data_IF_914615870464
#
_entry.id   IF_914615870464
#
_cell.length_a   1.000
_cell.length_b   1.000
_cell.length_c   1.000
_cell.angle_alpha   90.00
_cell.angle_beta   90.00
_cell.angle_gamma   90.00
#
_symmetry.space_group_name_H-M   'P 1'
#
loop_
_entity.id
_entity.type
_entity.pdbx_description
1 polymer ?
#
# COMPACT_ATOMS: atom_id res chain seq x y z
N UNK A 1 5.00 11.94 -5.82
CA UNK A 1 5.23 10.90 -7.14
C UNK A 1 5.88 9.33 -6.62
N UNK A 2 4.94 7.94 -6.81
CA UNK A 2 4.79 6.83 -6.57
C UNK A 2 5.43 6.70 -8.05
N UNK A 3 6.15 5.79 -8.42
CA UNK A 3 7.07 5.02 -9.01
C UNK A 3 6.17 3.67 -9.20
N UNK A 4 5.73 2.93 -10.38
CA UNK A 4 5.67 1.60 -10.06
C UNK A 4 6.27 0.72 -11.15
N UNK A 5 7.26 -0.36 -11.20
CA UNK A 5 7.69 -0.99 -11.67
C UNK A 5 7.75 -2.56 -11.65
N UNK A 6 7.64 -3.31 -12.38
CA UNK A 6 7.02 -4.58 -12.60
C UNK A 6 7.75 -5.92 -12.38
N UNK A 7 7.79 -6.85 -11.62
CA UNK A 7 8.57 -7.89 -11.43
C UNK A 7 8.89 -8.99 -12.34
N UNK A 8 8.38 -9.34 -13.32
CA UNK A 8 8.02 -10.70 -13.35
C UNK A 8 9.53 -10.76 -14.42
N UNK A 9 9.77 -9.67 -14.94
CA UNK A 9 10.96 -9.81 -16.25
C UNK A 9 12.06 -9.55 -15.50
N UNK A 10 12.18 -9.36 -14.38
CA UNK A 10 13.54 -8.93 -13.74
C UNK A 10 14.48 -10.15 -12.74
N UNK A 11 13.33 -11.12 -12.19
CA UNK A 11 14.18 -12.27 -11.66
C UNK A 11 14.61 -13.36 -12.72
N UNK A 12 14.11 -13.45 -13.96
CA UNK A 12 14.57 -14.26 -15.31
C UNK A 12 15.71 -13.51 -15.66
N UNK A 13 15.45 -11.80 -16.18
CA UNK A 13 17.08 -11.34 -16.66
C UNK A 13 18.41 -11.58 -15.53
N UNK A 14 18.31 -11.24 -14.50
CA UNK A 14 19.48 -11.33 -13.04
C UNK A 14 19.74 -12.68 -12.90
N UNK A 15 18.90 -14.01 -12.95
CA UNK A 15 19.86 -15.14 -13.12
C UNK A 15 19.42 -15.43 -11.23
N UNK A 16 18.98 -14.29 -10.59
CA UNK A 16 18.65 -14.65 -8.93
C UNK A 16 17.65 -15.06 -8.30
N UNK A 17 17.99 -15.65 -7.07
CA UNK A 17 16.65 -17.34 -6.85
C UNK A 17 16.12 -16.63 -5.63
N UNK A 18 16.78 -15.46 -4.94
CA UNK A 18 16.55 -15.42 -3.54
C UNK A 18 16.50 -13.24 -3.30
N UNK A 19 15.24 -12.80 -3.00
CA UNK A 19 14.75 -11.45 -2.56
C UNK A 19 15.97 -10.73 -2.02
N UNK A 20 16.61 -11.10 -0.97
CA UNK A 20 17.29 -10.90 -0.21
C UNK A 20 18.36 -10.44 -1.06
N UNK A 21 19.16 -11.14 -2.05
CA UNK A 21 20.26 -10.62 -3.16
C UNK A 21 19.49 -9.93 -4.04
N UNK A 22 18.23 -9.49 -4.51
CA UNK A 22 18.09 -8.42 -4.95
C UNK A 22 18.13 -7.10 -4.59
N UNK A 23 17.77 -6.84 -3.02
CA UNK A 23 17.78 -6.15 -2.25
C UNK A 23 18.84 -5.64 -1.64
N UNK A 24 19.73 -6.43 -1.60
CA UNK A 24 21.31 -6.13 -1.52
C UNK A 24 22.23 -5.58 -2.65
N UNK A 25 21.64 -6.06 -3.95
CA UNK A 25 22.31 -4.91 -5.47
C UNK A 25 21.96 -4.07 -5.24
N UNK A 26 21.34 -3.47 -4.91
CA UNK A 26 20.11 -2.48 -5.01
C UNK A 26 20.55 -1.25 -4.24
N UNK A 27 20.69 -1.36 -2.67
CA UNK A 27 21.56 -0.68 -1.71
C UNK A 27 22.60 -0.48 -1.68
N UNK A 28 23.21 -1.38 -2.51
CA UNK A 28 24.69 -0.94 -2.66
C UNK A 28 25.69 -0.88 -4.09
N UNK A 29 25.12 -0.88 -5.04
CA UNK A 29 25.78 -0.61 -6.82
C UNK A 29 25.35 0.44 -7.37
N UNK A 30 26.29 1.56 -7.72
CA UNK A 30 25.58 2.79 -8.34
C UNK A 30 25.77 2.96 -9.95
N UNK A 31 26.31 1.48 -10.63
CA UNK A 31 26.54 1.34 -11.95
C UNK A 31 25.09 0.74 -12.90
N UNK A 32 24.09 0.10 -12.38
CA UNK A 32 23.24 -0.91 -13.07
C UNK A 32 21.55 -0.14 -12.48
N UNK A 33 21.41 1.07 -12.43
CA UNK A 33 19.81 1.06 -12.10
C UNK A 33 19.50 1.98 -13.30
N UNK A 34 18.75 0.57 -14.09
CA UNK A 34 17.91 1.07 -14.81
C UNK A 34 17.18 -0.21 -14.58
N UNK A 35 15.72 -0.56 -13.94
CA UNK A 35 14.62 -1.47 -14.14
C UNK A 35 14.89 -1.95 -12.96
N UNK A 36 13.84 -1.54 -11.81
CA UNK A 36 13.85 -2.18 -10.56
C UNK A 36 12.20 -2.92 -10.61
N UNK A 37 11.94 -4.32 -9.83
CA UNK A 37 11.13 -4.65 -8.23
C UNK A 37 11.99 -6.12 -7.69
N UNK A 38 11.23 -5.75 -6.58
CA UNK A 38 11.36 -6.78 -5.57
C UNK A 38 10.52 -6.38 -4.40
N UNK A 39 8.97 -7.07 -4.66
CA UNK A 39 8.10 -6.24 -4.03
C UNK A 39 8.25 -4.70 -4.68
N UNK A 40 6.61 -4.24 -4.97
CA UNK A 40 6.50 -2.78 -5.77
C UNK A 40 7.39 -2.10 -4.59
N UNK A 41 8.30 -1.33 -5.07
CA UNK A 41 8.99 -0.14 -3.84
C UNK A 41 8.78 1.23 -4.48
N UNK A 42 7.15 1.51 -4.42
CA UNK A 42 7.02 3.14 -4.01
C UNK A 42 7.71 3.95 -3.32
N UNK A 43 8.50 4.93 -3.57
CA UNK A 43 9.07 5.90 -3.24
C UNK A 43 8.43 7.20 -2.72
N UNK A 44 8.34 7.82 -1.82
CA UNK A 44 7.62 8.94 -1.51
C UNK A 44 8.27 10.29 -1.08
N UNK A 45 8.36 11.42 -1.67
CA UNK A 45 8.99 13.26 -2.03
C UNK A 45 10.99 12.56 -1.93
N UNK A 46 11.70 13.32 -1.89
CA UNK A 46 11.13 14.60 -2.98
C UNK A 46 12.82 15.35 -3.51
N UNK A 47 12.79 16.23 -4.39
CA UNK A 47 13.88 16.91 -5.37
C UNK A 47 14.43 16.22 -6.12
N UNK A 48 14.39 16.67 -7.47
CA UNK A 48 14.68 16.09 -9.00
C UNK A 48 16.62 16.09 -8.78
N UNK A 49 17.60 14.85 -8.67
CA UNK A 49 18.88 14.70 -9.04
C UNK A 49 18.91 13.39 -9.96
N UNK A 50 19.63 13.79 -10.76
CA UNK A 50 19.94 12.28 -11.82
C UNK A 50 20.24 11.48 -11.07
N UNK A 51 20.37 10.17 -11.81
CA UNK A 51 20.83 8.36 -10.95
C UNK A 51 22.16 9.09 -11.04
N UNK A 52 22.61 8.81 -10.22
CA UNK A 52 22.76 7.62 -8.77
C UNK A 52 22.57 8.20 -7.37
N UNK A 53 22.11 9.20 -7.09
CA UNK A 53 21.44 9.62 -5.97
C UNK A 53 20.20 9.20 -5.32
N UNK A 54 19.62 8.44 -5.29
CA UNK A 54 18.17 8.22 -5.34
C UNK A 54 17.61 7.71 -4.28
N UNK A 55 18.19 6.12 -3.96
CA UNK A 55 17.68 5.44 -2.81
C UNK A 55 18.45 6.85 -1.38
N UNK A 56 19.05 7.75 -1.85
CA UNK A 56 19.49 8.36 -0.13
C UNK A 56 18.28 9.68 -0.14
N UNK A 57 17.62 9.92 -0.89
CA UNK A 57 16.61 10.70 -0.82
C UNK A 57 15.47 10.02 -0.13
N UNK A 58 15.10 8.82 -0.13
CA UNK A 58 13.59 8.49 0.17
C UNK A 58 13.79 8.16 1.87
N UNK A 59 13.04 7.89 2.67
CA UNK A 59 12.41 7.33 4.14
C UNK A 59 11.97 6.35 3.98
N UNK A 60 11.46 5.89 2.84
CA UNK A 60 9.76 4.83 3.01
C UNK A 60 9.93 4.02 2.02
N UNK A 61 10.59 2.60 2.00
CA UNK A 61 10.05 1.29 1.45
C UNK A 61 8.67 0.76 1.59
N UNK A 62 7.99 0.60 0.28
CA UNK A 62 6.80 -0.38 0.08
C UNK A 62 7.37 -1.42 -0.38
N UNK A 63 6.60 -2.39 0.39
CA UNK A 63 6.73 -3.87 0.28
C UNK A 63 5.50 -4.44 -0.27
N UNK A 64 5.04 -4.46 -1.40
CA UNK A 64 3.99 -5.86 -1.84
C UNK A 64 4.60 -6.49 -2.19
N UNK A 65 3.32 -7.90 -1.99
CA UNK A 65 3.44 -9.21 -2.49
C UNK A 65 2.66 -9.27 -3.93
N UNK A 66 1.96 -8.23 -4.84
CA UNK A 66 1.09 -8.65 -5.41
C UNK A 66 1.43 -9.62 -6.93
N UNK A 67 2.20 -9.54 -7.23
CA UNK A 67 3.00 -10.74 -7.63
C UNK A 67 3.44 -11.82 -7.40
N UNK A 68 4.02 -11.95 -6.13
CA UNK A 68 5.11 -13.03 -5.56
C UNK A 68 4.16 -13.81 -4.06
N UNK A 69 4.26 -14.96 -4.13
CA UNK A 69 3.76 -15.98 -2.88
C UNK A 69 5.35 -16.09 -2.23
N UNK A 70 4.99 -15.84 -1.16
CA UNK A 70 6.19 -15.97 -0.22
C UNK A 70 5.82 -16.14 1.48
N UNK A 71 6.69 -17.01 2.43
CA UNK A 71 6.03 -17.31 3.34
C UNK A 71 6.25 -15.61 3.85
N UNK A 72 4.96 -15.11 5.37
CA UNK A 72 5.35 -14.47 6.24
C UNK A 72 6.26 -13.83 6.95
N UNK A 73 6.99 -15.58 7.21
CA UNK A 73 7.96 -14.76 8.05
C UNK A 73 9.11 -14.26 7.22
N UNK A 74 9.29 -14.67 6.04
CA UNK A 74 10.06 -14.06 4.55
C UNK A 74 9.56 -12.35 4.53
N UNK A 75 8.48 -12.43 4.88
CA UNK A 75 8.13 -11.32 4.98
C UNK A 75 8.73 -10.21 5.98
N UNK A 76 8.99 -10.89 7.15
CA UNK A 76 9.23 -10.17 8.37
C UNK A 76 10.84 -9.95 8.15
N UNK A 77 11.23 -10.80 7.71
CA UNK A 77 13.12 -10.77 7.81
C UNK A 77 13.32 -9.46 6.13
N UNK A 78 12.33 -9.12 5.14
CA UNK A 78 12.03 -7.96 4.36
C UNK A 78 12.00 -7.01 5.33
N UNK A 79 11.28 -6.64 6.06
CA UNK A 79 11.11 -5.01 7.11
C UNK A 79 11.85 -5.40 7.65
N UNK A 80 12.55 -6.34 8.63
CA UNK A 80 13.86 -6.33 9.51
C UNK A 80 15.19 -5.78 8.26
N UNK A 81 15.54 -6.32 7.36
CA UNK A 81 16.22 -5.62 6.53
C UNK A 81 16.20 -4.40 5.84
N UNK A 82 14.67 -4.34 5.69
CA UNK A 82 14.73 -2.79 5.73
C UNK A 82 14.81 -1.65 6.30
N UNK A 83 14.40 -2.17 8.16
CA UNK A 83 14.67 -1.06 9.00
C UNK A 83 16.66 -1.57 9.55
N UNK A 84 17.03 -2.30 8.72
CA UNK A 84 18.37 -2.22 9.03
C UNK A 84 19.11 -1.54 8.16
N UNK A 85 18.82 -0.73 7.30
CA UNK A 85 19.19 0.15 6.45
C UNK A 85 18.62 1.79 6.92
N UNK A 86 17.75 1.78 8.00
CA UNK A 86 17.44 3.22 8.75
C UNK A 86 16.21 3.26 7.92
N UNK A 87 15.66 2.77 6.78
CA UNK A 87 14.28 3.13 6.27
C UNK A 87 13.16 2.45 7.23
N UNK A 88 12.08 3.23 6.63
CA UNK A 88 10.47 2.78 7.24
C UNK A 88 10.13 1.91 6.03
N UNK A 89 9.73 0.53 6.63
CA UNK A 89 9.11 -0.15 5.66
C UNK A 89 7.77 0.08 6.11
N UNK A 90 6.58 0.08 4.69
CA UNK A 90 5.31 0.28 4.35
C UNK A 90 5.07 -0.61 3.42
N UNK A 91 4.72 -2.06 4.37
CA UNK A 91 3.75 -3.42 4.01
C UNK A 91 2.75 -2.91 3.37
N UNK A 92 2.15 -3.66 1.97
CA UNK A 92 0.87 -3.58 1.29
C UNK A 92 0.32 -4.71 1.57
N UNK A 93 -0.59 -5.23 2.14
CA UNK A 93 -1.81 -6.24 2.22
C UNK A 93 -2.84 -6.11 1.37
N UNK A 94 -2.76 -7.19 0.70
CA UNK A 94 -3.73 -7.96 -0.24
C UNK A 94 -4.96 -8.56 0.61
N UNK A 95 -6.21 -8.97 0.32
CA UNK A 95 -7.07 -9.97 1.19
C UNK A 95 -6.70 -11.29 0.23
N UNK A 96 -6.42 -11.19 -1.13
CA UNK A 96 -6.27 -11.94 -2.05
C UNK A 96 -4.67 -12.31 -2.68
N UNK A 97 -4.59 -13.48 -3.11
CA UNK A 97 -3.34 -13.94 -3.83
C UNK A 97 -3.30 -13.14 -4.77
N UNK A 98 -2.77 -12.32 -5.56
CA UNK A 98 -2.74 -11.51 -6.95
C UNK A 98 -3.67 -10.07 -6.53
N UNK A 99 -3.44 -9.70 -5.58
CA UNK A 99 -4.18 -8.69 -5.68
C UNK A 99 -3.13 -7.67 -5.47
N UNK A 100 -2.79 -6.16 -6.19
CA UNK A 100 -1.98 -5.67 -6.33
C UNK A 100 -1.26 -5.79 -7.73
N UNK A 101 -2.23 -6.93 -8.68
CA UNK A 101 -1.33 -7.43 -9.65
C UNK A 101 -1.89 -7.07 -10.78
N UNK A 102 -2.82 -6.21 -10.87
CA UNK A 102 -4.02 -6.43 -11.91
C UNK A 102 -4.72 -7.40 -12.68
N UNK A 103 -4.90 -7.77 -11.25
CA UNK A 103 -6.01 -9.48 -11.62
C UNK A 103 -7.53 -9.48 -11.72
N UNK A 104 -7.73 -9.51 -12.95
CA UNK A 104 -9.21 -9.58 -13.25
C UNK A 104 -10.25 -9.54 -11.91
N UNK A 105 -11.46 -9.31 -11.93
CA UNK A 105 -12.17 -9.77 -11.07
C UNK A 105 -13.02 -10.70 -10.65
N UNK A 106 -12.94 -11.79 -12.26
CA UNK A 106 -13.16 -13.15 -12.51
C UNK A 106 -12.06 -14.17 -11.79
N UNK A 107 -10.81 -13.83 -12.19
CA UNK A 107 -9.43 -14.52 -11.46
C UNK A 107 -9.95 -14.85 -10.31
N UNK A 108 -10.01 -13.59 -9.70
CA UNK A 108 -9.85 -13.43 -8.00
C UNK A 108 -11.27 -13.67 -7.73
N UNK A 109 -12.73 -13.87 -8.07
CA UNK A 109 -13.45 -14.79 -7.57
C UNK A 109 -13.18 -16.29 -7.72
N UNK A 110 -12.89 -16.87 -8.90
CA UNK A 110 -12.30 -18.61 -9.08
C UNK A 110 -11.12 -18.59 -7.73
N UNK A 111 -10.45 -17.65 -7.12
CA UNK A 111 -9.18 -17.82 -6.20
C UNK A 111 -10.04 -17.94 -4.66
N UNK A 112 -11.69 -17.83 -4.45
CA UNK A 112 -12.36 -17.58 -3.66
C UNK A 112 -12.39 -16.35 -2.82
N UNK A 113 -13.57 -16.63 -1.80
CA UNK A 113 -13.38 -15.56 -0.77
C UNK A 113 -12.40 -15.48 0.39
N UNK A 114 -11.20 -14.82 0.48
CA UNK A 114 -10.73 -15.06 1.32
C UNK A 114 -11.23 -14.21 2.68
N UNK A 115 -10.48 -15.12 3.80
CA UNK A 115 -10.76 -14.84 5.24
C UNK A 115 -10.11 -13.53 5.74
N UNK A 116 -10.41 -12.03 6.06
CA UNK A 116 -9.97 -11.02 6.52
C UNK A 116 -9.09 -11.58 8.11
N UNK A 117 -9.64 -12.14 8.50
CA UNK A 117 -8.23 -12.07 9.51
C UNK A 117 -7.21 -12.80 9.17
N UNK A 118 -6.69 -13.27 8.24
CA UNK A 118 -5.53 -13.84 7.69
C UNK A 118 -4.62 -12.06 7.67
N UNK A 119 -5.25 -11.56 6.75
CA UNK A 119 -4.83 -10.16 6.74
C UNK A 119 -5.04 -9.22 8.31
N UNK A 120 -5.74 -9.37 8.96
CA UNK A 120 -5.29 -8.73 10.19
C UNK A 120 -4.45 -9.54 11.22
N UNK A 121 -4.32 -10.21 10.60
CA UNK A 121 -3.25 -11.62 11.77
C UNK A 121 -1.67 -10.79 11.30
N UNK A 122 -1.50 -10.62 10.03
CA UNK A 122 -0.63 -10.36 9.62
C UNK A 122 0.00 -8.86 9.58
N UNK A 123 -1.37 -8.08 9.48
CA UNK A 123 -1.22 -6.03 10.38
C UNK A 123 -0.30 -6.29 11.55
N UNK A 124 -1.18 -7.01 12.31
CA UNK A 124 -0.86 -7.07 13.71
C UNK A 124 0.83 -7.87 13.87
N UNK A 125 1.00 -8.56 13.07
CA UNK A 125 2.74 -9.33 12.76
C UNK A 125 4.03 -8.13 12.54
N UNK A 126 3.35 -7.58 11.41
CA UNK A 126 3.85 -6.16 11.44
C UNK A 126 4.00 -5.10 11.92
N UNK A 127 3.26 -4.45 12.65
CA UNK A 127 2.95 -3.87 13.68
C UNK A 127 4.01 -3.91 14.69
N UNK A 128 4.01 -4.94 15.09
CA UNK A 128 5.09 -5.65 16.31
C UNK A 128 6.42 -5.49 15.68
N UNK A 129 6.29 -5.90 14.62
CA UNK A 129 7.91 -5.44 13.90
C UNK A 129 8.30 -4.11 13.74
N UNK A 130 7.86 -3.12 13.95
CA UNK A 130 7.64 -1.81 14.64
C UNK A 130 7.29 -0.91 13.13
N UNK A 131 6.88 -1.40 11.87
CA UNK A 131 6.13 -1.04 10.87
C UNK A 131 5.36 0.27 11.48
N UNK A 132 5.75 1.50 10.59
CA UNK A 132 5.01 2.64 11.21
C UNK A 132 3.55 2.63 10.65
N UNK A 133 2.91 2.03 9.06
CA UNK A 133 2.07 2.25 8.73
C UNK A 133 1.61 0.88 7.87
N UNK A 134 0.58 0.40 7.86
CA UNK A 134 0.01 -0.60 7.03
C UNK A 134 -0.44 -0.27 5.89
N UNK A 135 -0.66 -0.17 4.25
CA UNK A 135 -1.28 -0.03 3.31
C UNK A 135 -1.90 -1.30 3.26
N UNK A 136 -2.91 -1.12 2.62
CA UNK A 136 -4.71 -1.91 2.38
C UNK A 136 -4.70 -1.50 1.01
N UNK A 137 -4.56 -2.88 0.35
CA UNK A 137 -4.41 -2.74 -1.26
C UNK A 137 -5.98 -2.78 -1.73
N UNK A 138 -6.55 -1.89 -2.51
CA UNK A 138 -7.58 -1.95 -3.02
C UNK A 138 -8.50 -2.97 -3.85
N UNK A 139 -8.10 -3.88 -4.34
CA UNK A 139 -7.82 -5.12 -5.26
C UNK A 139 -8.66 -5.73 -4.53
N UNK A 140 -9.80 -6.68 -4.78
CA UNK A 140 -10.25 -7.47 -3.70
C UNK A 140 -11.39 -7.15 -2.56
N UNK A 141 -11.34 -5.60 -2.50
CA UNK A 141 -11.97 -4.83 -1.43
C UNK A 141 -13.17 -4.09 -2.18
N UNK A 142 -12.94 -2.91 -2.89
CA UNK A 142 -13.43 -2.07 -3.34
C UNK A 142 -13.15 -1.79 -4.95
N UNK A 143 -12.01 -2.24 -5.25
CA UNK A 143 -11.38 -3.24 -6.74
C UNK A 143 -11.58 -4.11 -7.27
N UNK A 144 -12.05 -4.62 -8.26
CA UNK A 144 -12.06 -5.96 -9.24
C UNK A 144 -13.26 -6.80 -8.43
N UNK A 145 -14.27 -6.10 -8.05
CA UNK A 145 -15.29 -6.69 -7.26
C UNK A 145 -16.82 -6.29 -7.54
N UNK A 146 -17.74 -7.17 -7.76
CA UNK A 146 -19.19 -7.24 -8.00
C UNK A 146 -19.65 -6.14 -6.75
N UNK A 147 -19.32 -6.13 -5.50
CA UNK A 147 -19.90 -5.77 -4.22
C UNK A 147 -18.90 -5.05 -3.30
N UNK A 148 -18.49 -3.86 -2.95
CA UNK A 148 -17.49 -3.47 -2.23
C UNK A 148 -17.81 -4.53 -0.90
N UNK A 149 -16.47 -5.23 -0.55
CA UNK A 149 -16.23 -5.80 0.61
C UNK A 149 -16.27 -4.99 1.83
N UNK A 150 -17.20 -4.42 2.32
CA UNK A 150 -17.07 -3.26 3.45
C UNK A 150 -17.62 -4.27 5.01
N UNK A 151 -17.19 -5.54 4.74
CA UNK A 151 -17.21 -6.40 6.08
C UNK A 151 -15.46 -6.19 6.06
N UNK A 152 -14.43 -6.70 5.03
CA UNK A 152 -12.92 -6.35 5.42
C UNK A 152 -12.89 -5.18 6.27
N UNK A 153 -13.01 -4.23 5.13
CA UNK A 153 -12.41 -2.79 6.03
C UNK A 153 -13.19 -2.65 7.51
N UNK A 154 -14.19 -3.32 7.56
CA UNK A 154 -14.92 -2.73 9.27
C UNK A 154 -14.50 -4.10 9.99
N UNK A 155 -13.66 -5.12 9.58
CA UNK A 155 -12.89 -5.86 10.44
C UNK A 155 -11.65 -5.36 10.93
N UNK A 156 -10.75 -4.57 9.99
CA UNK A 156 -9.33 -3.92 9.68
C UNK A 156 -9.64 -2.63 10.70
N UNK A 157 -10.62 -1.83 10.78
CA UNK A 157 -10.80 -0.46 11.77
C UNK A 157 -11.20 -1.61 13.05
N UNK A 158 -11.95 -2.37 13.13
CA UNK A 158 -11.66 -2.80 14.79
C UNK A 158 -10.48 -3.31 15.15
N UNK A 159 -9.89 -3.88 14.48
CA UNK A 159 -8.86 -4.98 14.89
C UNK A 159 -7.51 -4.58 14.84
N UNK A 160 -7.37 -3.37 13.98
CA UNK A 160 -5.57 -2.54 13.97
C UNK A 160 -6.05 -1.27 14.05
N UNK A 161 -5.20 -0.57 14.57
CA UNK A 161 -5.00 1.15 14.69
C UNK A 161 -5.37 1.62 14.00
N UNK A 162 -6.56 2.63 13.91
CA UNK A 162 -7.15 3.51 12.39
C UNK A 162 -5.76 4.10 12.02
N UNK A 163 -4.41 5.38 13.15
CA UNK A 163 -4.09 5.61 12.70
C UNK A 163 -2.84 4.91 11.88
N UNK A 164 -2.66 3.38 12.37
CA UNK A 164 -1.58 2.76 11.57
C UNK A 164 -1.96 2.01 9.81
N UNK A 165 -3.21 2.42 10.10
CA UNK A 165 -3.59 1.55 8.63
C UNK A 165 -3.95 2.65 7.39
N UNK A 166 -3.59 2.52 6.08
CA UNK A 166 -4.01 3.41 4.92
C UNK A 166 -4.46 2.39 4.47
N UNK A 167 -6.12 2.60 3.72
CA UNK A 167 -6.41 2.85 2.65
C UNK A 167 -6.12 3.30 1.22
N UNK A 168 -5.78 1.98 0.16
CA UNK A 168 -5.46 2.59 -1.20
C UNK A 168 -7.19 3.20 -1.66
N UNK A 169 -7.33 4.30 -2.14
CA UNK A 169 -8.38 4.61 -2.55
C UNK A 169 -8.11 5.39 -3.84
N UNK A 170 -7.91 5.03 -4.78
CA UNK A 170 -7.76 5.48 -6.05
C UNK A 170 -8.38 5.55 -7.36
N UNK A 171 -10.05 5.80 -6.54
CA UNK A 171 -11.47 6.19 -7.54
C UNK A 171 -11.86 7.47 -6.64
N UNK A 172 -12.30 8.58 -6.93
CA UNK A 172 -13.20 9.50 -5.59
C UNK A 172 -14.49 8.91 -5.28
N UNK A 173 -15.34 8.04 -5.79
CA UNK A 173 -16.26 7.57 -5.07
C UNK A 173 -15.86 6.60 -3.49
N UNK A 174 -14.17 6.20 -3.48
CA UNK A 174 -13.50 5.31 -2.93
C UNK A 174 -13.55 6.07 -1.41
N UNK A 175 -12.49 7.39 -1.88
CA UNK A 175 -12.37 7.76 -0.74
C UNK A 175 -13.63 8.44 -0.31
N UNK A 176 -14.63 9.19 -1.48
CA UNK A 176 -15.80 9.52 -0.62
C UNK A 176 -16.23 9.01 0.53
N UNK A 177 -16.36 7.63 -0.08
CA UNK A 177 -16.86 6.71 1.21
C UNK A 177 -15.87 6.42 2.13
N UNK A 178 -14.94 5.94 2.31
CA UNK A 178 -13.83 6.15 3.60
C UNK A 178 -14.46 7.26 4.49
N UNK A 179 -14.01 8.73 3.98
CA UNK A 179 -14.17 10.09 4.48
C UNK A 179 -15.39 9.66 5.34
N UNK A 180 -17.25 9.13 4.62
CA UNK A 180 -18.36 9.63 5.12
C UNK A 180 -18.51 8.37 6.31
N UNK A 181 -17.92 6.79 6.18
CA UNK A 181 -18.00 6.11 6.76
C UNK A 181 -16.98 6.33 8.29
N UNK A 182 -15.95 6.74 8.15
CA UNK A 182 -14.60 6.65 8.89
C UNK A 182 -14.23 8.01 9.29
N UNK A 183 -14.46 9.12 8.85
CA UNK A 183 -14.41 10.90 8.93
C UNK A 183 -13.33 11.26 8.77
N UNK A 184 -12.87 12.35 8.51
CA UNK A 184 -11.85 13.16 7.81
C UNK A 184 -10.85 12.91 7.84
N UNK A 185 -9.90 11.82 9.31
CA UNK A 185 -8.92 11.50 9.61
C UNK A 185 -8.27 10.46 9.06
N UNK A 186 -8.95 9.37 8.29
CA UNK A 186 -9.24 8.43 7.75
C UNK A 186 -7.63 8.05 6.49
N UNK A 187 -6.49 7.32 6.90
CA UNK A 187 -5.57 7.62 6.03
C UNK A 187 -5.78 6.61 4.51
N UNK A 188 -5.45 7.80 3.25
CA UNK A 188 -5.74 7.50 2.03
C UNK A 188 -4.51 7.16 1.50
N UNK A 189 -4.30 6.49 0.33
CA UNK A 189 -3.47 6.19 -0.95
C UNK A 189 -4.13 6.69 -1.55
N UNK A 190 -3.74 7.86 -2.35
CA UNK A 190 -4.76 8.20 -3.47
C UNK A 190 -4.01 8.71 -5.06
N UNK A 191 -4.09 8.98 -5.65
CA UNK A 191 -3.53 9.63 -7.13
C UNK A 191 -3.13 10.93 -6.83
N UNK A 192 -1.73 11.26 -7.19
CA UNK A 192 -1.92 12.89 -7.07
C UNK A 192 -2.76 14.38 -7.60
N UNK A 193 -2.85 13.78 -8.75
CA UNK A 193 -4.13 14.35 -9.43
C UNK A 193 -5.67 14.53 -9.02
N UNK A 194 -5.74 13.71 -7.75
CA UNK A 194 -7.23 13.92 -6.55
C UNK A 194 -6.90 14.79 -5.90
N UNK A 195 -5.73 14.79 -5.41
CA UNK A 195 -5.46 15.75 -3.92
C UNK A 195 -6.18 17.03 -3.81
N UNK A 196 -5.95 17.63 -4.55
CA UNK A 196 -6.98 19.28 -4.37
C UNK A 196 -8.61 18.82 -4.23
N UNK A 197 -9.30 17.83 -4.29
CA UNK A 197 -10.31 17.47 -4.16
C UNK A 197 -10.75 16.54 -3.38
N UNK A 198 -9.91 15.64 -3.19
CA UNK A 198 -10.17 14.88 -1.23
C UNK A 198 -9.37 15.79 -0.15
N UNK A 199 -8.44 16.85 -0.59
CA UNK A 199 -8.28 18.12 0.38
C UNK A 199 -9.93 18.51 0.70
N UNK A 200 -10.38 19.17 -0.66
CA UNK A 200 -11.47 20.36 -0.28
C UNK A 200 -12.71 19.11 0.68
N UNK A 201 -12.95 17.66 0.20
CA UNK A 201 -13.72 16.83 0.51
C UNK A 201 -13.38 16.71 2.37
N UNK A 202 -12.39 16.62 2.82
CA UNK A 202 -11.78 17.11 4.42
C UNK A 202 -12.30 18.25 5.07
N UNK A 203 -12.36 19.70 3.83
CA UNK A 203 -12.55 20.61 4.46
C UNK A 203 -14.42 21.01 4.52
N UNK A 204 -15.02 20.05 3.65
CA UNK A 204 -16.58 20.40 3.39
C UNK A 204 -16.47 21.11 2.93
N UNK A 205 -16.10 21.86 2.04
CA UNK A 205 -15.98 23.16 0.55
C UNK A 205 -16.14 21.78 -0.86
N UNK A 206 -16.34 20.34 -0.37
CA UNK A 206 -16.78 19.48 -1.37
C UNK A 206 -17.09 18.41 -1.56
N UNK A 207 -18.18 18.21 -1.83
CA UNK A 207 -18.39 16.44 -2.02
C UNK A 207 -20.04 16.27 -2.91
N UNK A 208 -20.13 15.27 -2.76
CA UNK A 208 -21.41 14.67 -3.66
C UNK A 208 -22.58 15.24 -2.83
N UNK A 209 -23.85 14.81 -3.16
CA UNK A 209 -25.18 15.28 -2.72
C UNK A 209 -25.13 14.28 -1.04
N UNK A 210 -24.35 13.15 -0.81
CA UNK A 210 -24.00 12.70 0.37
C UNK A 210 -22.96 13.17 1.76
N UNK A 211 -22.01 13.64 0.94
CA UNK A 211 -20.61 14.64 1.66
C UNK A 211 -21.25 15.78 1.80
N UNK A 212 -21.44 16.84 1.02
CA UNK A 212 -21.40 18.04 0.86
C UNK A 212 -21.96 18.75 2.24
N UNK A 213 -21.25 19.52 2.84
CA UNK A 213 -21.67 19.83 4.16
C UNK A 213 -21.97 18.96 5.08
N UNK A 214 -21.65 17.55 4.86
CA UNK A 214 -22.14 16.40 5.84
C UNK A 214 -21.38 16.17 6.59
N UNK A 215 -20.59 16.29 6.30
CA UNK A 215 -18.78 15.45 7.11
C UNK A 215 -18.32 16.67 8.01
N UNK A 216 -18.04 16.46 9.11
CA UNK A 216 -17.91 17.61 10.37
C UNK A 216 -17.09 16.52 11.51
N UNK A 217 -15.94 17.32 12.03
CA UNK A 217 -15.09 16.66 13.11
C UNK A 217 -15.15 17.52 14.18
N UNK A 218 -15.13 17.03 15.50
CA UNK A 218 -14.69 18.02 16.57
C UNK A 218 -13.13 18.25 16.68
N UNK A 219 -12.55 18.98 16.36
CA UNK A 219 -10.92 18.98 17.31
C UNK A 219 -11.20 19.63 18.74
N UNK A 220 -10.37 19.01 19.26
CA UNK A 220 -10.25 19.40 20.83
C UNK A 220 -9.08 21.08 20.79
N UNK A 221 -9.01 21.82 21.13
CA UNK A 221 -7.98 23.03 21.02
C UNK A 221 -6.75 22.44 21.94
#
# INVERSE_FOLDING_TARGET
MAVELMLNDTLQVMGKRYLADVLETYVLDEEQQRHISVANVSLQNGDSCGWPQICRSFDVIELSSGFLSFPEDDWLRLVDKVHSYKLKAKPELGIQFGAGGDTPASGLEAIGTSDPGKLVNLGHKFLNAGVERLMIESEGITENVESWRTDVVSKIMKELPPERVMFEAADPKVYNWYIREFGIDVNLFVDHSQIVQLSCLRHGIWGTADTWGKIVSFRPE
#
